data_IF_980178295805
#
_entry.id   IF_980178295805
#
_cell.length_a   1.000
_cell.length_b   1.000
_cell.length_c   1.000
_cell.angle_alpha   90.00
_cell.angle_beta   90.00
_cell.angle_gamma   90.00
#
_symmetry.space_group_name_H-M   'P 1'
#
loop_
_entity.id
_entity.type
_entity.pdbx_description
1 polymer ?
#
# COMPACT_ATOMS: atom_id res chain seq x y z
N UNK A 1 8.20 8.28 -5.71
CA UNK A 1 6.84 7.57 -5.25
C UNK A 1 7.28 7.23 -4.00
N UNK A 2 6.45 7.19 -2.68
CA UNK A 2 6.45 7.10 -1.40
C UNK A 2 7.29 6.35 -0.40
N UNK A 3 8.15 5.15 -1.36
CA UNK A 3 9.14 5.06 -0.36
C UNK A 3 10.40 5.64 -0.51
N UNK A 4 10.47 6.36 -1.43
CA UNK A 4 11.63 7.10 -1.76
C UNK A 4 11.31 8.68 -0.95
N UNK A 5 10.51 8.90 -0.85
CA UNK A 5 10.09 10.18 -0.14
C UNK A 5 10.70 10.12 1.68
N UNK A 6 9.95 8.32 1.49
CA UNK A 6 10.19 8.01 3.33
C UNK A 6 11.91 7.79 4.00
N UNK A 7 12.25 7.50 2.39
CA UNK A 7 13.87 6.86 2.72
C UNK A 7 14.20 5.35 2.63
N UNK A 8 13.05 5.22 3.03
CA UNK A 8 12.99 3.33 3.03
C UNK A 8 11.70 2.70 3.24
N UNK A 9 11.47 1.62 2.64
CA UNK A 9 10.18 0.41 3.07
C UNK A 9 9.35 0.48 4.69
N UNK A 10 10.61 0.24 5.98
CA UNK A 10 10.77 0.58 6.63
C UNK A 10 10.23 1.80 7.76
N UNK A 11 10.76 3.19 7.08
CA UNK A 11 10.39 4.21 7.73
C UNK A 11 9.19 4.45 7.11
N UNK A 12 8.91 4.18 5.78
CA UNK A 12 6.92 4.55 4.86
C UNK A 12 6.19 3.98 6.14
N UNK A 13 6.62 2.54 6.22
CA UNK A 13 5.63 1.86 7.22
C UNK A 13 5.25 2.30 8.68
N UNK A 14 6.65 3.17 9.22
CA UNK A 14 6.68 3.79 10.78
C UNK A 14 5.43 5.37 10.26
N UNK A 15 5.14 5.76 9.03
CA UNK A 15 4.88 7.46 8.71
C UNK A 15 3.47 6.72 8.35
N UNK A 16 3.17 5.20 8.10
CA UNK A 16 1.60 5.24 7.72
C UNK A 16 0.74 4.30 9.18
N UNK A 17 1.84 4.04 10.01
CA UNK A 17 1.19 3.64 11.61
C UNK A 17 1.36 2.25 11.98
N UNK A 18 2.31 1.92 11.03
CA UNK A 18 2.90 0.24 11.33
C UNK A 18 4.53 0.55 12.55
N UNK A 19 3.77 -0.06 14.07
CA UNK A 19 4.95 0.28 14.85
C UNK A 19 4.96 -0.68 15.54
N UNK A 20 5.38 -1.65 14.38
CA UNK A 20 6.63 -3.67 14.90
C UNK A 20 8.02 -2.72 15.26
N UNK A 21 8.56 -3.22 16.00
CA UNK A 21 9.63 -2.90 16.58
C UNK A 21 11.06 -3.75 15.72
N UNK A 22 10.43 -4.94 15.29
CA UNK A 22 11.27 -5.68 14.11
C UNK A 22 11.30 -5.27 12.87
N UNK A 23 10.00 -5.22 12.27
CA UNK A 23 9.87 -4.99 10.98
C UNK A 23 8.43 -3.99 10.59
N UNK A 24 8.65 -2.73 10.81
CA UNK A 24 7.38 -2.50 10.44
C UNK A 24 6.87 -1.83 8.76
N UNK A 25 7.69 -2.36 7.97
CA UNK A 25 7.82 -1.93 6.24
C UNK A 25 6.96 -3.49 6.36
N UNK A 26 6.63 -4.64 6.88
CA UNK A 26 6.09 -5.75 6.82
C UNK A 26 4.39 -6.24 5.88
N UNK A 27 3.82 -4.70 6.35
CA UNK A 27 2.62 -4.26 6.37
C UNK A 27 2.76 -3.71 4.94
N UNK A 28 3.77 -2.96 4.88
CA UNK A 28 3.69 -2.37 3.62
C UNK A 28 3.70 -3.25 2.07
N UNK A 29 4.81 -4.10 2.57
CA UNK A 29 5.33 -5.56 1.55
C UNK A 29 4.07 -6.28 1.43
N UNK A 30 2.98 -6.56 2.43
CA UNK A 30 1.67 -7.08 2.27
C UNK A 30 0.91 -6.65 1.20
N UNK A 31 0.82 -5.15 1.36
CA UNK A 31 -0.08 -4.36 0.61
C UNK A 31 0.46 -4.25 -0.29
N UNK A 32 1.69 -4.28 -1.34
CA UNK A 32 2.57 -3.98 -1.93
C UNK A 32 2.04 -5.40 -2.87
N UNK A 33 1.92 -6.43 -2.24
CA UNK A 33 2.12 -7.85 -3.11
C UNK A 33 0.54 -8.35 -3.11
N UNK A 34 -0.26 -7.09 -2.80
CA UNK A 34 -1.47 -7.92 -2.88
C UNK A 34 -2.46 -9.04 -2.07
N UNK A 35 -1.32 -9.11 -0.71
CA UNK A 35 -1.55 -9.97 0.66
C UNK A 35 -2.90 -9.74 1.32
N UNK A 36 -2.45 -7.91 1.54
CA UNK A 36 -3.09 -7.13 2.78
C UNK A 36 -4.19 -6.27 1.84
N UNK A 37 -5.15 -6.07 2.02
CA UNK A 37 -6.10 -4.83 1.74
C UNK A 37 -5.42 -3.60 2.40
N UNK A 38 -4.95 -2.39 1.57
CA UNK A 38 -5.34 -1.42 2.17
C UNK A 38 -6.11 -0.75 3.26
N UNK A 39 -5.83 -0.38 4.59
CA UNK A 39 -6.76 -0.17 5.50
C UNK A 39 -7.05 1.57 5.27
N UNK A 40 -8.49 2.15 5.34
CA UNK A 40 -8.58 3.38 5.02
C UNK A 40 -7.76 4.52 5.69
N UNK A 41 -7.73 4.13 7.17
CA UNK A 41 -6.75 4.94 8.32
C UNK A 41 -5.23 4.97 7.94
N UNK A 42 -4.86 4.08 7.30
CA UNK A 42 -3.27 4.03 6.74
C UNK A 42 -3.19 4.61 5.41
N UNK A 43 -4.24 4.86 4.81
CA UNK A 43 -4.61 5.34 3.20
C UNK A 43 -4.48 6.57 3.22
N UNK A 44 -5.25 7.29 4.61
CA UNK A 44 -5.30 8.93 4.35
C UNK A 44 -3.90 9.18 5.33
N UNK A 45 -3.12 8.23 6.29
CA UNK A 45 -1.77 8.86 6.41
C UNK A 45 -1.15 8.79 5.60
N UNK A 46 -1.09 7.69 4.71
CA UNK A 46 -0.24 7.69 3.05
C UNK A 46 -0.43 8.88 2.69
N UNK A 47 -1.81 9.38 1.94
CA UNK A 47 -2.36 10.48 1.01
C UNK A 47 -1.35 12.21 1.87
N UNK A 48 -1.92 11.80 3.20
CA UNK A 48 -1.20 13.08 3.88
C UNK A 48 0.25 13.38 4.10
N UNK A 49 0.69 12.01 3.32
CA UNK A 49 2.53 11.99 4.31
C UNK A 49 2.77 12.65 2.69
N UNK A 50 2.06 11.79 1.37
CA UNK A 50 2.52 12.25 -0.37
C UNK A 50 1.89 13.77 -0.32
N UNK A 51 1.07 14.32 0.43
CA UNK A 51 0.18 15.31 0.24
C UNK A 51 -0.61 15.30 -1.18
N UNK A 52 -1.21 13.98 -1.35
CA UNK A 52 -2.23 13.73 -2.31
C UNK A 52 -3.47 13.48 -1.72
N UNK A 53 -4.42 14.35 -2.72
CA UNK A 53 -5.74 13.86 -2.43
C UNK A 53 -6.50 12.99 -1.96
N UNK A 54 -7.11 12.74 -0.82
CA UNK A 54 -7.56 10.93 -0.62
C UNK A 54 -9.15 10.78 -1.41
N UNK A 55 -9.47 12.44 -1.74
CA UNK A 55 -10.54 11.83 -2.55
C UNK A 55 -10.23 11.23 -4.09
N UNK A 56 -9.46 11.91 -4.36
CA UNK A 56 -8.68 10.87 -5.70
C UNK A 56 -8.36 10.01 -5.95
N UNK A 57 -8.09 9.12 -4.81
CA UNK A 57 -7.89 8.06 -4.06
C UNK A 57 -9.19 7.41 -4.14
N UNK A 58 -9.41 7.87 -3.49
CA UNK A 58 -10.86 6.78 -3.24
C UNK A 58 -11.94 6.98 -4.37
N UNK A 59 -12.17 7.13 -5.87
CA UNK A 59 -12.83 7.05 -7.17
C UNK A 59 -12.27 5.97 -7.39
N UNK A 60 -10.87 5.03 -6.70
CA UNK A 60 -10.35 4.24 -7.39
C UNK A 60 -11.03 2.95 -6.66
N UNK A 61 -11.42 3.05 -5.51
CA UNK A 61 -11.77 2.31 -4.17
C UNK A 61 -12.77 1.14 -4.74
N UNK A 62 -12.43 -0.20 -4.61
CA UNK A 62 -13.09 -1.51 -4.77
C UNK A 62 -14.05 -2.09 -3.71
N UNK A 63 -15.08 -2.49 -3.92
CA UNK A 63 -15.98 -2.93 -3.02
C UNK A 63 -15.07 -4.17 -2.24
N UNK A 64 -14.95 -4.62 -1.08
CA UNK A 64 -14.34 -5.73 -0.66
C UNK A 64 -15.02 -7.02 -0.96
N UNK A 65 -16.25 -6.53 -1.01
CA UNK A 65 -16.66 -8.32 -1.18
C UNK A 65 -16.60 -8.53 -3.00
N UNK A 66 -15.61 -7.91 -3.75
CA UNK A 66 -15.30 -8.74 -4.97
C UNK A 66 -14.06 -8.37 -5.10
N UNK A 67 -13.21 -7.86 -4.14
CA UNK A 67 -11.38 -8.43 -3.75
C UNK A 67 -11.09 -9.45 -3.62
N UNK A 68 -10.43 -10.26 -4.15
CA UNK A 68 -9.46 -11.28 -4.28
C UNK A 68 -8.07 -10.75 -3.66
N UNK A 69 -7.25 -11.89 -3.43
CA UNK A 69 -5.95 -11.84 -3.47
C UNK A 69 -5.66 -12.14 -4.24
N UNK A 70 -5.87 -13.01 -5.60
CA UNK A 70 -6.22 -13.41 -6.95
C UNK A 70 -6.37 -12.01 -7.75
N UNK A 71 -7.68 -11.93 -7.81
CA UNK A 71 -8.20 -10.43 -8.77
C UNK A 71 -7.51 -9.27 -8.28
N UNK A 72 -6.77 -9.02 -7.33
CA UNK A 72 -5.85 -7.90 -6.49
C UNK A 72 -4.23 -7.89 -7.66
N UNK A 73 -3.61 -9.16 -7.73
CA UNK A 73 -2.87 -9.81 -8.15
C UNK A 73 -3.19 -9.38 -9.72
N UNK A 74 -3.84 -10.07 -10.32
CA UNK A 74 -4.24 -10.24 -11.84
C UNK A 74 -4.51 -8.74 -12.04
N UNK A 75 -4.62 -7.69 -11.63
CA UNK A 75 -5.36 -6.35 -11.66
C UNK A 75 -4.00 -5.68 -11.78
N UNK A 76 -2.90 -5.55 -10.63
CA UNK A 76 -1.52 -4.80 -10.45
C UNK A 76 -1.06 -5.32 -11.68
N UNK A 77 -1.51 -6.96 -12.31
CA UNK A 77 -0.25 -7.72 -13.38
C UNK A 77 -0.62 -6.63 -14.77
N UNK A 78 -2.11 -6.51 -14.62
CA UNK A 78 -2.69 -6.21 -15.70
C UNK A 78 -2.27 -4.93 -16.27
N UNK A 79 -2.13 -3.94 -14.95
CA UNK A 79 -1.98 -2.41 -15.14
C UNK A 79 -0.43 -2.14 -14.59
N UNK A 80 0.54 -2.86 -14.90
CA UNK A 80 2.12 -2.96 -14.44
C UNK A 80 2.58 -2.41 -13.22
N UNK A 81 1.47 -2.57 -12.59
CA UNK A 81 1.61 -2.30 -11.15
C UNK A 81 2.73 -3.37 -9.94
N UNK A 82 2.52 -4.19 -11.03
CA UNK A 82 3.18 -5.59 -10.34
C UNK A 82 4.18 -5.36 -9.75
N UNK A 83 4.07 -5.03 -8.51
CA UNK A 83 5.69 -4.99 -7.41
C UNK A 83 6.77 -6.07 -8.12
N UNK A 84 7.81 -5.80 -8.33
CA UNK A 84 9.25 -6.68 -8.19
C UNK A 84 9.20 -6.54 -7.12
N UNK A 85 9.44 -8.11 -6.41
CA UNK A 85 9.73 -8.69 -5.15
C UNK A 85 10.91 -9.46 -5.22
N UNK A 86 11.78 -8.76 -5.19
CA UNK A 86 13.23 -9.27 -5.37
C UNK A 86 13.46 -10.61 -4.58
N UNK A 87 13.46 -11.97 -4.82
CA UNK A 87 13.67 -13.41 -4.19
C UNK A 87 14.54 -13.53 -3.05
#
# INVERSE_FOLDING_TARGET
MGIEKAGSVNELGRRIGYRSRVHPGWGVVQIMQGKQAFPLKRLTLLSSFLEYPIEDIMKYATMPNRITPESTKSALTMYGMSGYIPR
#
